data_IF_949908561958
#
_entry.id   IF_949908561958
#
_cell.length_a   1.000
_cell.length_b   1.000
_cell.length_c   1.000
_cell.angle_alpha   90.00
_cell.angle_beta   90.00
_cell.angle_gamma   90.00
#
_symmetry.space_group_name_H-M   'P 1'
#
loop_
_entity.id
_entity.type
_entity.pdbx_description
1 polymer ?
#
# COMPACT_ATOMS: atom_id res chain seq x y z
N UNK A 1 4.72 17.45 -1.57
CA UNK A 1 4.77 17.19 -0.63
C UNK A 1 5.94 17.16 0.03
N UNK A 2 5.71 17.33 1.36
CA UNK A 2 7.15 17.57 1.94
C UNK A 2 6.93 17.69 3.30
N UNK A 3 6.88 16.63 4.06
CA UNK A 3 6.99 16.25 5.44
C UNK A 3 7.62 17.19 6.57
N UNK A 4 8.02 18.69 6.19
CA UNK A 4 7.69 19.87 6.82
C UNK A 4 6.42 20.11 6.77
N UNK A 5 5.22 20.19 6.23
CA UNK A 5 4.05 20.20 6.09
C UNK A 5 3.10 19.58 7.80
N UNK A 6 3.50 18.34 7.93
CA UNK A 6 3.28 17.28 9.13
C UNK A 6 3.79 18.00 10.22
N UNK A 7 5.35 19.04 10.25
CA UNK A 7 6.15 19.42 11.59
C UNK A 7 4.82 20.94 11.44
N UNK A 8 4.67 21.49 10.84
CA UNK A 8 4.31 23.15 11.11
C UNK A 8 3.06 22.60 11.04
N UNK A 9 2.02 21.82 10.88
CA UNK A 9 0.63 21.67 11.09
C UNK A 9 0.08 20.25 11.64
N UNK A 10 0.69 19.53 11.76
CA UNK A 10 0.44 18.30 12.79
C UNK A 10 -0.08 18.19 13.85
N UNK A 11 -0.02 19.36 14.49
CA UNK A 11 0.21 18.66 16.51
C UNK A 11 -1.63 19.48 16.26
N UNK A 12 -1.60 20.86 15.19
CA UNK A 12 -3.11 21.64 15.42
C UNK A 12 -3.77 21.11 14.78
N UNK A 13 -3.53 20.46 13.72
CA UNK A 13 -4.51 19.04 12.81
C UNK A 13 -5.05 18.29 13.71
N UNK A 14 -4.00 17.59 14.69
CA UNK A 14 -4.55 16.60 15.48
C UNK A 14 -5.07 17.04 17.22
N UNK A 15 -4.90 18.29 17.32
CA UNK A 15 -5.70 18.85 18.66
C UNK A 15 -7.00 18.79 18.08
N UNK A 16 -7.59 19.24 16.82
CA UNK A 16 -8.77 19.60 16.15
C UNK A 16 -9.56 18.34 15.85
N UNK A 17 -8.93 16.98 15.79
CA UNK A 17 -9.24 15.87 15.61
C UNK A 17 -9.46 15.53 14.17
N UNK A 18 -8.89 16.49 13.23
CA UNK A 18 -9.05 16.26 11.74
C UNK A 18 -7.86 14.97 11.38
N UNK A 19 -8.48 14.09 10.41
CA UNK A 19 -8.30 12.64 10.00
C UNK A 19 -6.67 13.37 9.16
N UNK A 20 -5.91 12.37 9.09
CA UNK A 20 -4.29 12.98 8.33
C UNK A 20 -4.18 11.51 7.26
N UNK A 21 -4.29 12.10 6.44
CA UNK A 21 -3.90 10.86 5.35
C UNK A 21 -2.54 11.46 4.43
N UNK A 22 -1.56 10.92 4.85
CA UNK A 22 -0.63 10.88 4.08
C UNK A 22 0.15 10.23 3.19
N UNK A 23 0.46 10.38 2.10
CA UNK A 23 1.11 9.73 0.95
C UNK A 23 2.27 9.95 0.42
N UNK A 24 3.24 10.21 1.60
CA UNK A 24 4.39 11.12 1.34
C UNK A 24 5.49 9.93 1.20
N UNK A 25 5.89 9.39 0.50
CA UNK A 25 6.99 8.09 -0.19
C UNK A 25 8.10 8.13 0.70
N UNK A 26 8.74 9.14 1.17
CA UNK A 26 9.77 9.06 1.74
C UNK A 26 9.73 9.95 3.10
N UNK A 27 9.87 9.63 4.19
CA UNK A 27 9.54 10.46 5.47
C UNK A 27 10.92 9.94 5.99
N UNK A 28 11.80 10.96 6.79
CA UNK A 28 12.85 10.66 8.15
C UNK A 28 12.27 9.80 8.83
N UNK A 29 13.04 9.12 9.84
CA UNK A 29 12.70 8.28 11.34
C UNK A 29 11.89 9.51 12.38
N UNK A 30 12.04 10.45 11.78
CA UNK A 30 11.35 11.98 13.30
C UNK A 30 10.38 12.05 12.46
N UNK A 31 10.33 12.40 11.30
CA UNK A 31 8.76 12.38 10.65
C UNK A 31 7.74 11.10 10.75
N UNK A 32 8.29 10.07 10.50
CA UNK A 32 7.38 9.08 10.93
C UNK A 32 7.10 8.80 12.33
N UNK A 33 7.99 9.07 13.30
CA UNK A 33 7.68 8.97 14.84
C UNK A 33 6.92 10.30 15.07
N UNK A 34 6.57 11.31 14.60
CA UNK A 34 5.68 12.27 14.69
C UNK A 34 4.63 11.90 14.55
N UNK A 35 4.13 11.19 12.77
CA UNK A 35 2.99 10.82 12.46
C UNK A 35 2.68 9.84 13.42
N UNK A 36 3.01 9.16 14.41
CA UNK A 36 2.40 8.32 15.06
C UNK A 36 1.96 8.67 16.47
N UNK A 37 2.90 9.59 16.75
CA UNK A 37 2.79 10.33 17.86
C UNK A 37 0.88 11.15 17.73
N UNK A 38 0.75 11.78 16.57
CA UNK A 38 -0.41 12.33 16.07
C UNK A 38 -1.36 11.37 16.09
N UNK A 39 -1.33 10.11 15.96
CA UNK A 39 -2.19 8.80 16.31
C UNK A 39 -2.62 8.80 17.30
N UNK A 40 -1.94 9.44 18.17
CA UNK A 40 -2.81 9.75 19.65
C UNK A 40 -3.78 10.14 20.38
N UNK A 41 -3.83 11.36 18.99
CA UNK A 41 -4.91 12.34 19.49
C UNK A 41 -6.15 12.57 18.23
N UNK A 42 -5.72 11.80 17.14
CA UNK A 42 -6.42 11.52 15.76
C UNK A 42 -6.30 10.49 15.18
N UNK A 43 -7.19 9.92 14.01
CA UNK A 43 -6.98 9.21 12.95
C UNK A 43 -5.82 9.50 11.59
N UNK A 44 -5.20 8.61 12.01
CA UNK A 44 -3.60 8.89 10.69
C UNK A 44 -3.58 8.09 10.22
N UNK A 45 -3.70 8.13 8.69
CA UNK A 45 -3.38 6.87 8.08
C UNK A 45 -1.39 7.44 6.87
N UNK A 46 -0.88 6.15 7.10
CA UNK A 46 0.24 6.59 6.44
C UNK A 46 0.49 5.37 5.39
N UNK A 47 0.45 5.65 4.36
CA UNK A 47 1.06 4.52 3.25
C UNK A 47 1.77 5.20 2.21
N UNK A 48 2.69 5.35 1.82
CA UNK A 48 3.87 5.90 0.47
C UNK A 48 2.93 5.32 -0.69
N UNK A 49 1.98 4.41 -1.13
CA UNK A 49 1.43 3.82 -1.87
C UNK A 49 -0.10 4.32 -2.02
N UNK A 50 -1.00 5.13 -2.38
CA UNK A 50 -2.05 5.33 -1.50
C UNK A 50 -3.62 4.93 -2.41
N UNK A 51 -2.83 4.02 -3.27
CA UNK A 51 -3.98 3.28 -4.17
C UNK A 51 -4.39 2.24 -3.38
N UNK A 52 -5.93 1.65 -3.59
CA UNK A 52 -6.51 0.76 -2.90
C UNK A 52 -5.86 -0.28 -3.72
N UNK A 53 -6.07 -0.93 -5.10
CA UNK A 53 -5.65 -1.96 -5.39
C UNK A 53 -4.54 -2.16 -5.06
N UNK A 54 -3.24 -1.45 -5.45
CA UNK A 54 -2.04 -2.02 -5.01
C UNK A 54 -1.75 -2.35 -3.51
N UNK A 55 -2.53 -2.10 -2.63
CA UNK A 55 -2.25 -2.37 -1.06
C UNK A 55 -3.25 -3.71 -0.87
N UNK A 56 -4.07 -3.66 -1.75
CA UNK A 56 -5.07 -5.28 -1.58
C UNK A 56 -3.63 -6.18 -2.44
N UNK A 57 -3.51 -6.29 -3.76
CA UNK A 57 -2.13 -7.05 -4.49
C UNK A 57 -1.39 -7.57 -3.17
N UNK A 58 -0.89 -6.72 -2.68
CA UNK A 58 0.28 -6.50 -1.53
C UNK A 58 -0.37 -7.48 -0.25
N UNK A 59 -1.45 -7.11 0.09
CA UNK A 59 -2.75 -7.95 1.16
C UNK A 59 -2.17 -9.44 0.66
N UNK A 60 -2.99 -9.51 -0.34
CA UNK A 60 -3.20 -11.19 -1.04
C UNK A 60 -1.82 -12.05 -1.50
N UNK A 61 -0.97 -10.90 -1.88
CA UNK A 61 -0.06 -11.67 -2.26
C UNK A 61 0.81 -12.20 -0.77
N UNK A 62 0.79 -11.72 0.26
CA UNK A 62 1.51 -12.25 1.33
C UNK A 62 0.38 -13.05 1.80
N UNK A 63 -0.42 -12.87 2.06
CA UNK A 63 -1.30 -14.30 2.17
C UNK A 63 -1.25 -15.26 1.54
N UNK A 64 -1.11 -15.53 0.40
CA UNK A 64 -0.92 -16.42 -0.52
C UNK A 64 0.82 -16.90 -0.14
N UNK A 65 1.75 -16.12 0.17
CA UNK A 65 3.00 -16.37 0.24
C UNK A 65 3.04 -17.18 1.70
N UNK A 66 2.10 -16.81 2.40
CA UNK A 66 1.96 -17.77 3.95
C UNK A 66 1.42 -19.48 3.89
N UNK A 67 0.65 -19.24 2.71
CA UNK A 67 -0.65 -20.26 2.94
C UNK A 67 0.39 -21.27 1.78
N UNK A 68 1.03 -20.90 0.85
CA UNK A 68 2.00 -21.32 0.21
C UNK A 68 3.60 -21.25 -0.14
N UNK A 69 4.33 -21.07 0.87
CA UNK A 69 5.42 -20.85 1.02
C UNK A 69 6.57 -21.45 0.28
N UNK A 70 5.94 -22.64 -0.71
CA UNK A 70 7.48 -23.58 -1.46
C UNK A 70 7.05 -22.84 -2.88
N UNK A 71 5.83 -21.88 -2.74
CA UNK A 71 5.67 -21.41 -4.73
C UNK A 71 7.19 -20.72 -5.28
N UNK A 72 7.11 -21.26 -6.20
CA UNK A 72 8.43 -19.50 -7.24
C UNK A 72 7.60 -18.30 -6.91
N UNK A 73 8.06 -17.09 -6.48
CA UNK A 73 7.27 -16.08 -6.81
C UNK A 73 8.54 -15.63 -8.00
N UNK A 74 7.74 -14.33 -8.67
CA UNK A 74 8.56 -13.26 -9.61
C UNK A 74 7.33 -12.44 -9.32
N UNK A 75 8.23 -11.04 -9.47
CA UNK A 75 7.72 -10.11 -9.58
C UNK A 75 7.73 -9.23 -11.14
N UNK A 76 6.61 -8.59 -11.82
CA UNK A 76 6.48 -7.81 -13.08
C UNK A 76 6.31 -6.55 -12.80
N UNK A 77 6.83 -5.40 -13.04
CA UNK A 77 6.49 -3.84 -13.06
C UNK A 77 6.87 -3.35 -14.70
N UNK A 78 5.86 -2.47 -14.73
CA UNK A 78 6.21 -2.22 -16.29
C UNK A 78 5.59 -0.60 -15.79
N UNK A 79 6.66 0.57 -16.04
CA UNK A 79 6.74 1.74 -16.62
C UNK A 79 6.64 2.82 -17.81
N UNK A 80 6.37 4.05 -17.91
CA UNK A 80 6.62 4.75 -18.98
C UNK A 80 7.90 4.51 -19.20
N UNK A 81 8.21 4.57 -20.55
CA UNK A 81 9.56 4.67 -21.25
C UNK A 81 11.03 5.24 -20.44
N UNK A 82 10.68 6.50 -19.89
CA UNK A 82 11.61 7.20 -19.74
C UNK A 82 11.66 7.09 -17.89
N UNK A 83 10.96 5.99 -17.26
CA UNK A 83 11.71 5.85 -15.80
C UNK A 83 13.05 4.98 -15.61
N UNK A 84 13.83 5.91 -15.15
CA UNK A 84 15.02 4.79 -14.82
C UNK A 84 15.07 3.81 -14.33
N UNK A 85 14.18 4.39 -12.51
CA UNK A 85 14.67 3.23 -11.73
C UNK A 85 13.68 2.20 -11.41
N UNK A 86 14.04 0.88 -11.09
CA UNK A 86 12.76 -0.13 -10.86
C UNK A 86 12.01 0.75 -9.80
N UNK A 87 10.83 0.37 -9.87
CA UNK A 87 9.41 0.88 -9.06
C UNK A 87 9.79 0.37 -6.99
N UNK A 88 9.52 1.75 -6.39
CA UNK A 88 9.93 1.86 -5.38
C UNK A 88 8.46 0.85 -4.87
N UNK A 89 7.41 0.59 -5.38
CA UNK A 89 6.45 0.09 -5.05
C UNK A 89 6.64 -1.91 -5.08
N UNK A 90 7.45 -2.24 -6.21
CA UNK A 90 8.07 -3.65 -6.43
C UNK A 90 9.15 -3.90 -5.53
N UNK A 91 9.72 -2.90 -5.41
CA UNK A 91 11.10 -3.58 -4.25
C UNK A 91 10.42 -3.67 -3.19
N UNK A 92 9.01 -3.12 -2.99
CA UNK A 92 8.29 -3.13 -1.11
C UNK A 92 7.18 -4.66 -1.72
N UNK A 93 7.04 -4.95 -2.62
CA UNK A 93 6.70 -6.16 -2.77
C UNK A 93 7.66 -7.31 -2.61
N UNK A 94 8.79 -6.99 -3.53
CA UNK A 94 9.99 -8.19 -3.07
C UNK A 94 9.92 -8.46 -1.37
N UNK A 95 10.50 -7.03 -0.99
CA UNK A 95 10.49 -6.77 -0.01
C UNK A 95 9.36 -7.63 1.55
N UNK A 96 8.24 -7.22 1.08
CA UNK A 96 7.22 -7.90 1.88
C UNK A 96 6.70 -9.91 1.31
N UNK A 97 7.72 -10.17 0.53
CA UNK A 97 7.36 -11.56 0.18
C UNK A 97 8.78 -12.47 0.55
N UNK A 98 9.56 -11.57 1.09
CA UNK A 98 10.87 -11.82 1.63
C UNK A 98 11.44 -12.91 0.16
N UNK A 99 12.10 -11.92 -0.98
CA UNK A 99 12.22 -12.63 -2.88
C UNK A 99 13.02 -11.29 -2.74
N UNK A 100 14.45 -12.12 -3.46
CA UNK A 100 15.05 -10.99 -3.63
C UNK A 100 15.02 -10.07 -4.64
N UNK A 101 15.78 -9.01 -4.81
CA UNK A 101 15.11 -7.69 -6.03
C UNK A 101 15.66 -8.11 -7.50
N UNK A 102 16.34 -9.42 -7.72
CA UNK A 102 16.38 -9.92 -8.55
C UNK A 102 15.63 -10.98 -9.41
N UNK A 103 14.39 -10.89 -8.58
CA UNK A 103 13.16 -11.47 -8.79
C UNK A 103 12.61 -10.43 -9.56
N UNK A 104 12.80 -8.99 -9.46
CA UNK A 104 11.93 -8.42 -10.32
C UNK A 104 12.06 -7.95 -11.55
N UNK A 105 11.34 -8.31 -12.37
CA UNK A 105 11.65 -8.00 -13.94
C UNK A 105 10.73 -6.70 -14.05
N UNK A 106 11.50 -5.44 -14.52
CA UNK A 106 11.18 -4.29 -15.06
C UNK A 106 10.98 -4.43 -16.45
N UNK A 107 10.12 -3.73 -17.01
CA UNK A 107 9.61 -3.10 -18.36
C UNK A 107 9.33 -2.16 -18.58
N UNK A 108 9.95 -1.12 -19.36
CA UNK A 108 9.69 0.32 -19.68
C UNK A 108 9.17 0.12 -21.36
N UNK A 109 7.95 0.40 -21.57
CA UNK A 109 6.91 0.56 -22.72
C UNK A 109 6.20 1.96 -22.48
N UNK A 110 6.09 2.53 -23.90
CA UNK A 110 5.35 3.89 -24.01
C UNK A 110 5.00 4.60 -22.89
N UNK A 111 3.49 4.97 -22.40
CA UNK A 111 3.19 5.55 -21.63
C UNK A 111 2.60 5.12 -20.47
N UNK A 112 2.81 3.88 -19.85
CA UNK A 112 2.54 2.91 -18.61
C UNK A 112 2.71 3.62 -17.73
N UNK A 113 1.43 4.06 -16.94
CA UNK A 113 1.39 4.87 -15.94
C UNK A 113 2.17 4.05 -14.70
N UNK A 114 1.84 2.24 -14.50
CA UNK A 114 2.20 1.73 -13.57
C UNK A 114 1.60 0.58 -13.31
N UNK A 115 1.91 -0.91 -13.37
CA UNK A 115 1.36 -2.26 -13.75
C UNK A 115 2.54 -2.65 -12.84
N UNK A 116 2.20 -3.66 -11.82
CA UNK A 116 2.57 -4.63 -11.02
C UNK A 116 2.19 -5.62 -10.67
N UNK A 117 2.91 -7.18 -11.19
CA UNK A 117 2.26 -8.02 -10.93
C UNK A 117 2.79 -9.13 -10.49
N UNK A 118 2.44 -10.10 -9.55
CA UNK A 118 3.18 -10.72 -8.41
C UNK A 118 3.12 -12.22 -9.43
N UNK A 119 3.72 -13.36 -9.54
CA UNK A 119 3.59 -14.32 -10.32
C UNK A 119 3.86 -15.39 -9.01
N UNK A 120 3.22 -16.57 -9.10
CA UNK A 120 3.18 -17.23 -7.97
C UNK A 120 3.20 -18.92 -8.69
N UNK A 121 4.37 -19.47 -8.87
CA UNK A 121 4.47 -20.93 -9.67
C UNK A 121 4.40 -22.35 -8.67
N UNK A 122 3.74 -23.25 -9.06
CA UNK A 122 3.39 -23.94 -8.60
C UNK A 122 3.57 -25.57 -9.33
N UNK A 123 3.89 -26.34 -9.31
CA UNK A 123 3.38 -27.93 -10.21
C UNK A 123 2.43 -27.46 -10.70
N UNK A 124 2.55 -27.84 -12.74
CA UNK A 124 0.92 -27.59 -13.07
C UNK A 124 0.16 -26.70 -12.87
N UNK A 125 0.68 -25.25 -12.11
CA UNK A 125 -0.27 -24.46 -12.24
C UNK A 125 0.55 -23.19 -11.83
N UNK A 126 -0.43 -22.16 -12.55
CA UNK A 126 0.77 -20.51 -12.01
C UNK A 126 -0.72 -19.85 -11.45
N UNK A 127 -0.64 -18.93 -10.27
CA UNK A 127 -1.52 -17.92 -9.77
C UNK A 127 -1.15 -16.22 -9.89
N UNK A 128 -1.32 -15.63 -10.69
CA UNK A 128 -0.90 -14.08 -11.00
C UNK A 128 -1.81 -13.48 -10.69
N UNK A 129 -1.42 -12.52 -9.80
CA UNK A 129 -2.79 -11.00 -9.14
C UNK A 129 -1.73 -9.70 -9.76
N UNK A 130 -2.27 -9.62 -10.22
CA UNK A 130 -2.22 -7.79 -11.14
C UNK A 130 -2.70 -6.55 -10.89
N UNK A 131 -2.20 -5.33 -11.07
CA UNK A 131 -2.57 -4.89 -10.49
C UNK A 131 -2.16 -3.23 -11.97
N UNK A 132 -2.65 -2.66 -12.52
CA UNK A 132 -2.69 -1.50 -13.55
C UNK A 132 -3.47 -0.12 -12.53
N UNK A 133 -2.38 0.64 -12.60
CA UNK A 133 -2.44 2.27 -12.84
C UNK A 133 -3.08 3.18 -13.89
N UNK A 134 -4.44 3.19 -14.23
CA UNK A 134 -4.70 3.52 -15.38
C UNK A 134 -4.54 5.12 -15.34
N UNK A 135 -4.76 5.64 -14.77
CA UNK A 135 -4.64 7.25 -14.54
C UNK A 135 -4.31 7.82 -13.17
N UNK A 136 -3.28 8.55 -12.57
CA UNK A 136 -3.08 9.32 -11.99
C UNK A 136 -4.32 9.27 -10.90
N UNK A 137 -5.27 10.14 -11.16
CA UNK A 137 -6.69 10.49 -10.14
C UNK A 137 -6.79 9.01 -9.48
N UNK A 138 -6.36 7.69 -9.23
CA UNK A 138 -6.50 6.53 -8.44
C UNK A 138 -5.57 6.76 -7.24
N UNK A 139 -4.63 7.72 -7.23
CA UNK A 139 -4.25 8.38 -5.78
C UNK A 139 -5.11 9.19 -5.01
N UNK A 140 -5.75 9.61 -5.74
CA UNK A 140 -7.04 10.78 -5.59
C UNK A 140 -8.66 9.68 -4.50
N UNK A 141 -8.71 9.09 -5.49
CA UNK A 141 -9.79 7.96 -5.47
C UNK A 141 -9.24 7.55 -3.94
N UNK A 142 -8.15 6.78 -3.77
CA UNK A 142 -7.32 5.83 -3.46
C UNK A 142 -7.80 6.90 -1.40
N UNK A 143 -7.13 7.78 -1.89
CA UNK A 143 -6.93 9.04 -0.51
C UNK A 143 -8.14 9.02 0.21
N UNK A 144 -9.42 9.08 -0.98
CA UNK A 144 -10.90 9.42 -0.27
C UNK A 144 -11.27 8.10 0.17
N UNK A 145 -11.39 7.12 -0.20
CA UNK A 145 -11.66 6.06 0.05
C UNK A 145 -10.94 5.22 1.69
N UNK A 146 -9.73 5.70 1.48
CA UNK A 146 -8.91 5.47 2.98
C UNK A 146 -9.39 6.56 4.16
N UNK A 147 -9.99 7.77 3.79
CA UNK A 147 -10.85 8.45 4.91
C UNK A 147 -12.33 7.94 5.17
N UNK A 148 -13.26 7.17 4.33
CA UNK A 148 -14.06 6.58 4.88
C UNK A 148 -14.16 4.96 5.74
N UNK A 149 -12.83 4.72 4.90
CA UNK A 149 -12.25 3.67 6.39
C UNK A 149 -11.97 3.78 8.05
N UNK A 150 -11.46 5.12 7.85
CA UNK A 150 -10.62 6.15 9.16
C UNK A 150 -11.95 6.71 9.48
N UNK A 151 -12.45 6.37 9.02
CA UNK A 151 -13.82 7.35 9.45
C UNK A 151 -14.63 6.20 10.66
N UNK A 152 -14.31 5.27 10.42
CA UNK A 152 -15.10 3.79 11.40
C UNK A 152 -13.86 3.06 11.67
N UNK A 153 -12.84 3.43 12.42
CA UNK A 153 -11.89 3.00 13.14
C UNK A 153 -11.32 4.13 14.15
N UNK A 154 -11.17 3.43 15.53
CA UNK A 154 -10.76 3.79 16.65
C UNK A 154 -9.51 5.12 16.36
N UNK A 155 -9.22 6.04 17.05
CA UNK A 155 -7.87 7.27 16.98
C UNK A 155 -7.12 5.88 17.30
N UNK A 156 -5.95 6.86 16.16
CA UNK A 156 -4.45 5.57 15.91
C UNK A 156 -4.11 6.07 14.99
N UNK A 157 -2.84 5.15 14.99
CA UNK A 157 -2.04 5.60 13.47
C UNK A 157 -2.29 3.97 12.77
N UNK A 158 -2.16 4.36 11.27
CA UNK A 158 -2.87 2.95 10.44
C UNK A 158 -2.21 3.81 9.16
N UNK A 159 -1.33 1.85 9.24
CA UNK A 159 -0.98 1.79 7.69
C UNK A 159 -2.03 1.54 6.98
N UNK A 160 -2.28 1.47 5.37
CA UNK A 160 -3.34 0.72 4.04
C UNK A 160 -3.61 -0.73 4.73
N UNK A 161 -2.44 -1.23 5.00
CA UNK A 161 -2.55 -2.55 4.83
C UNK A 161 -3.15 -3.22 6.03
N UNK A 162 -2.98 -2.52 7.18
CA UNK A 162 -3.78 -2.39 8.23
C UNK A 162 -5.31 -2.51 8.04
N UNK A 163 -5.69 -1.30 7.94
CA UNK A 163 -7.04 -1.02 7.61
C UNK A 163 -7.21 -2.02 6.53
N UNK A 164 -6.90 -2.18 5.44
CA UNK A 164 -7.49 -3.15 5.14
C UNK A 164 -7.89 -4.82 5.60
N UNK A 165 -6.91 -5.66 6.28
CA UNK A 165 -6.68 -6.29 7.10
C UNK A 165 -7.60 -6.13 8.31
N UNK A 166 -8.19 -5.12 8.93
CA UNK A 166 -9.47 -4.87 9.75
C UNK A 166 -10.97 -5.29 8.99
N UNK A 167 -11.05 -4.83 7.82
CA UNK A 167 -12.05 -4.92 7.25
C UNK A 167 -12.17 -6.10 6.85
N UNK A 168 -11.23 -7.11 6.11
CA UNK A 168 -11.39 -8.54 5.88
C UNK A 168 -11.84 -9.32 7.40
N UNK A 169 -11.16 -9.35 8.19
CA UNK A 169 -10.96 -9.68 9.70
C UNK A 169 -12.68 -10.06 10.20
N UNK A 170 -13.18 -8.43 10.23
CA UNK A 170 -14.87 -8.47 10.37
C UNK A 170 -15.34 -8.84 9.61
N UNK A 171 -15.47 -9.30 7.68
CA UNK A 171 -16.35 -9.87 6.99
C UNK A 171 -16.21 -11.75 7.25
N UNK A 172 -15.20 -11.81 7.54
CA UNK A 172 -15.08 -12.95 8.31
C UNK A 172 -15.41 -13.60 9.41
N UNK A 173 -15.49 -13.05 10.63
CA UNK A 173 -16.09 -12.65 12.31
C UNK A 173 -17.28 -13.02 12.13
N UNK A 174 -17.71 -12.44 11.16
CA UNK A 174 -19.43 -11.68 10.60
C UNK A 174 -20.09 -12.00 9.26
N UNK A 175 -19.90 -13.48 9.05
CA UNK A 175 -20.36 -13.87 7.84
C UNK A 175 -21.72 -13.49 7.96
N UNK A 176 -22.47 -12.53 7.10
CA UNK A 176 -23.63 -12.35 6.89
C UNK A 176 -24.17 -13.59 6.41
N UNK A 177 -25.12 -14.10 6.62
CA UNK A 177 -25.61 -15.18 5.65
C UNK A 177 -26.50 -14.55 4.70
N UNK A 178 -26.20 -14.47 3.50
CA UNK A 178 -27.34 -14.11 2.46
C UNK A 178 -27.71 -15.10 1.78
#
# INVERSE_FOLDING_TARGET
>A
SDEASVHWYGNEIANRQIIIVSAISNYSAEGLTLLQKLGEKTRVMYSPNITLGINFLMLAAKLLRKVAPFADVEIIEQHFKEKQDVSGTAKKIAQSLDVNEEKITALRLGGIVGHHEVIFGFPHQTLRITHDSIRREAFGTGAAYALTILNQVPIGFYTYEQLLQNIIEKEFANPTHN
#
